data_IF_291596691094
#
_entry.id   IF_291596691094
#
_cell.length_a   1.000
_cell.length_b   1.000
_cell.length_c   1.000
_cell.angle_alpha   90.00
_cell.angle_beta   90.00
_cell.angle_gamma   90.00
#
_symmetry.space_group_name_H-M   'P 1'
#
loop_
_entity.id
_entity.type
_entity.pdbx_description
1 polymer ?
#
# COMPACT_ATOMS: atom_id res chain seq x y z
N UNK A 1 7.88 0.32 -15.17
CA UNK A 1 8.02 1.82 -15.20
C UNK A 1 6.33 2.35 -15.57
N UNK A 2 5.58 3.24 -16.58
CA UNK A 2 4.67 3.09 -15.65
C UNK A 2 3.39 2.69 -15.72
N UNK A 3 2.94 1.73 -15.34
CA UNK A 3 2.14 0.95 -14.89
C UNK A 3 2.08 1.11 -13.60
N UNK A 4 3.68 0.84 -12.85
CA UNK A 4 3.78 1.39 -11.26
C UNK A 4 3.26 2.46 -10.80
N UNK A 5 3.94 3.92 -11.43
CA UNK A 5 3.39 4.77 -11.71
C UNK A 5 2.04 5.05 -11.54
N UNK A 6 1.56 4.91 -12.48
CA UNK A 6 0.18 4.73 -12.64
C UNK A 6 -1.11 4.30 -11.47
N UNK A 7 -0.48 3.06 -10.58
CA UNK A 7 -1.43 2.50 -10.20
C UNK A 7 -0.77 3.11 -9.06
N UNK A 8 0.23 3.49 -8.51
CA UNK A 8 0.76 4.57 -7.73
C UNK A 8 -0.07 5.58 -7.44
N UNK A 9 -0.27 6.29 -8.42
CA UNK A 9 -1.03 7.78 -8.71
C UNK A 9 -2.30 7.25 -8.17
N UNK A 10 -2.86 6.46 -8.54
CA UNK A 10 -4.43 6.00 -8.23
C UNK A 10 -4.58 5.52 -6.53
N UNK A 11 -3.59 4.41 -6.07
CA UNK A 11 -3.88 4.69 -4.73
C UNK A 11 -3.35 5.72 -4.11
N UNK A 12 -2.86 6.30 -3.98
CA UNK A 12 -2.72 7.87 -3.47
C UNK A 12 -3.75 8.52 -3.91
N UNK A 13 -4.25 8.71 -4.37
CA UNK A 13 -5.45 9.71 -4.89
C UNK A 13 -6.52 8.94 -3.53
N UNK A 14 -6.73 7.54 -3.93
CA UNK A 14 -8.05 6.80 -2.80
C UNK A 14 -7.64 7.00 -1.43
N UNK A 15 -6.11 6.91 -1.36
CA UNK A 15 -5.69 7.02 0.03
C UNK A 15 -6.25 8.64 0.97
N UNK A 16 -5.98 9.49 -0.30
CA UNK A 16 -6.23 11.08 0.34
C UNK A 16 -7.75 11.33 -0.08
N UNK A 17 -8.49 10.50 -0.73
CA UNK A 17 -10.01 10.61 -0.57
C UNK A 17 -10.61 10.02 0.99
N UNK A 18 -10.30 8.39 0.94
CA UNK A 18 -10.10 8.03 1.78
C UNK A 18 -9.70 8.91 3.26
N UNK A 19 -9.05 9.25 3.26
CA UNK A 19 -8.24 9.89 4.72
C UNK A 19 -9.23 11.02 4.82
N UNK A 20 -9.60 11.94 3.92
CA UNK A 20 -10.64 13.16 4.30
C UNK A 20 -11.61 12.61 4.66
N UNK A 21 -12.95 11.66 3.84
CA UNK A 21 -13.59 10.98 4.37
C UNK A 21 -13.75 10.27 5.33
N UNK A 22 -12.48 9.78 5.91
CA UNK A 22 -12.40 9.20 7.38
C UNK A 22 -12.44 10.04 8.85
N UNK A 23 -11.69 11.54 8.34
CA UNK A 23 -11.60 12.37 9.16
C UNK A 23 -12.95 13.75 8.91
N UNK A 24 -13.60 13.69 8.26
CA UNK A 24 -14.83 14.47 8.13
C UNK A 24 -16.40 13.96 7.75
N UNK A 25 -16.97 13.00 6.63
CA UNK A 25 -17.44 12.65 6.90
C UNK A 25 -17.99 11.15 7.58
N UNK A 26 -17.00 10.72 8.15
CA UNK A 26 -16.98 9.43 8.63
C UNK A 26 -16.65 9.71 10.25
N UNK A 27 -16.29 10.32 10.79
CA UNK A 27 -15.33 10.66 12.14
C UNK A 27 -16.08 9.95 13.57
N UNK A 28 -17.58 10.79 13.15
CA UNK A 28 -18.57 10.39 14.37
C UNK A 28 -18.82 9.08 14.27
N UNK A 29 -18.80 8.17 13.46
CA UNK A 29 -19.21 6.41 13.25
C UNK A 29 -17.57 5.82 13.85
N UNK A 30 -16.86 6.26 13.07
CA UNK A 30 -15.58 5.83 13.17
C UNK A 30 -15.10 6.14 14.95
N UNK A 31 -15.50 7.18 15.58
CA UNK A 31 -14.93 7.29 17.14
C UNK A 31 -15.96 6.38 17.77
N UNK A 32 -17.72 6.96 17.63
CA UNK A 32 -18.18 6.11 18.42
C UNK A 32 -17.84 4.24 18.21
N UNK A 33 -17.83 3.77 17.19
CA UNK A 33 -17.19 2.06 16.62
C UNK A 33 -15.74 1.86 17.65
N UNK A 34 -14.76 2.40 17.89
CA UNK A 34 -13.99 2.53 17.94
C UNK A 34 -12.51 2.24 17.28
N UNK A 35 -12.81 2.40 15.91
CA UNK A 35 -12.30 2.09 14.75
C UNK A 35 -11.26 3.52 13.78
N UNK A 36 -11.32 4.66 14.50
CA UNK A 36 -10.53 5.63 14.31
C UNK A 36 -9.01 5.54 14.37
N UNK A 37 -8.24 4.47 14.91
CA UNK A 37 -7.04 4.10 14.80
C UNK A 37 -6.86 3.18 13.36
N UNK A 38 -7.73 2.10 13.53
CA UNK A 38 -7.97 1.31 12.43
C UNK A 38 -7.59 1.99 11.06
N UNK A 39 -8.54 2.92 10.56
CA UNK A 39 -8.75 3.51 9.27
C UNK A 39 -7.57 4.35 9.26
N UNK A 40 -6.81 5.08 10.59
CA UNK A 40 -5.82 6.01 9.87
C UNK A 40 -4.97 5.21 9.68
N UNK A 41 -4.33 3.41 10.31
CA UNK A 41 -3.67 3.06 10.10
C UNK A 41 -4.17 2.18 8.62
N UNK A 42 -4.67 1.34 8.03
CA UNK A 42 -5.32 1.77 6.65
C UNK A 42 -5.19 2.65 5.62
N UNK A 43 -5.41 3.80 6.00
CA UNK A 43 -4.99 5.41 4.97
C UNK A 43 -3.25 5.33 5.31
N UNK A 44 -2.32 5.45 6.27
CA UNK A 44 -1.54 5.61 6.12
C UNK A 44 -0.29 4.47 5.67
N UNK A 45 -0.58 3.61 5.41
CA UNK A 45 -0.32 1.93 4.81
C UNK A 45 -0.71 2.26 3.31
N UNK A 46 -1.70 2.58 3.03
CA UNK A 46 -2.25 2.81 1.61
C UNK A 46 -1.12 3.85 0.81
N UNK A 47 -1.08 4.92 1.66
CA UNK A 47 -0.31 6.23 0.78
C UNK A 47 1.15 5.94 0.95
N UNK A 48 1.66 4.84 1.94
CA UNK A 48 3.30 5.11 2.00
C UNK A 48 3.43 3.44 1.05
N UNK A 49 2.50 2.71 0.32
CA UNK A 49 3.43 1.50 0.02
C UNK A 49 2.72 2.39 -1.85
N UNK A 50 1.49 3.24 -1.61
CA UNK A 50 1.50 4.07 -3.13
C UNK A 50 2.38 4.71 -3.34
N UNK A 51 3.09 5.66 -2.84
CA UNK A 51 4.28 6.22 -3.04
C UNK A 51 5.53 5.18 -3.05
N UNK A 52 5.10 3.73 -2.74
CA UNK A 52 6.42 3.01 -2.53
C UNK A 52 6.58 2.43 -4.62
N UNK A 53 5.24 2.26 -4.73
CA UNK A 53 4.45 1.80 -6.40
C UNK A 53 5.16 2.60 -7.42
N UNK A 54 5.32 4.05 -6.88
CA UNK A 54 5.49 5.45 -7.69
C UNK A 54 7.15 4.80 -8.26
N UNK A 55 7.97 5.21 -6.89
CA UNK A 55 9.29 4.35 -6.44
C UNK A 55 9.82 3.58 -7.35
N UNK A 56 9.24 2.19 -7.53
CA UNK A 56 9.70 1.24 -8.18
C UNK A 56 9.27 1.33 -9.46
N UNK A 57 8.00 2.03 -9.41
CA UNK A 57 7.86 2.80 -11.55
C UNK A 57 9.17 3.49 -11.86
N UNK A 58 9.79 4.74 -11.16
CA UNK A 58 10.94 5.50 -11.40
C UNK A 58 12.12 4.89 -11.24
N UNK A 59 12.45 3.34 -10.43
CA UNK A 59 13.47 3.09 -10.17
C UNK A 59 13.67 2.29 -11.71
N UNK A 60 12.50 1.36 -11.99
CA UNK A 60 12.38 0.50 -13.62
C UNK A 60 12.89 1.75 -14.63
N UNK A 61 13.25 2.95 -14.69
CA UNK A 61 13.85 3.99 -15.45
C UNK A 61 15.16 3.20 -16.03
N UNK A 62 15.42 3.13 -17.77
CA UNK A 62 16.75 2.83 -18.17
C UNK A 62 17.86 3.18 -17.43
N UNK A 63 17.73 4.70 -17.35
CA UNK A 63 18.88 5.08 -16.50
C UNK A 63 19.23 4.86 -14.96
N UNK A 64 18.33 4.33 -14.26
CA UNK A 64 18.17 3.71 -13.15
C UNK A 64 18.55 2.64 -12.63
N UNK A 65 17.93 1.89 -12.62
CA UNK A 65 18.13 0.40 -12.49
C UNK A 65 17.67 -0.65 -14.13
N UNK A 66 16.61 -0.07 -14.51
CA UNK A 66 16.12 -0.35 -15.34
C UNK A 66 15.09 -1.43 -15.65
N UNK A 67 14.19 -2.70 -16.34
CA UNK A 67 13.37 -3.11 -16.30
C UNK A 67 13.56 -4.73 -15.42
N UNK A 68 14.38 -4.53 -13.88
CA UNK A 68 14.66 -5.82 -13.68
C UNK A 68 13.43 -6.80 -13.03
N UNK A 69 14.01 -8.03 -12.77
CA UNK A 69 12.48 -9.02 -12.26
C UNK A 69 12.19 -8.31 -11.06
N UNK A 70 13.17 -7.87 -10.17
CA UNK A 70 12.86 -7.92 -8.70
C UNK A 70 11.62 -7.00 -8.25
N UNK A 71 12.19 -5.40 -9.09
CA UNK A 71 11.36 -4.54 -9.03
C UNK A 71 10.10 -4.76 -9.82
N UNK A 72 9.89 -5.55 -10.68
CA UNK A 72 8.48 -5.93 -11.16
C UNK A 72 7.61 -6.81 -10.24
N UNK A 73 8.37 -7.80 -8.94
CA UNK A 73 7.84 -8.41 -8.26
C UNK A 73 7.65 -7.92 -7.17
N UNK A 74 8.26 -6.82 -6.89
CA UNK A 74 8.34 -5.47 -5.73
C UNK A 74 7.15 -4.79 -5.82
N UNK A 75 6.72 -4.14 -7.38
CA UNK A 75 5.33 -3.40 -7.40
C UNK A 75 4.46 -4.56 -7.56
N UNK A 76 4.14 -5.78 -7.49
CA UNK A 76 2.96 -6.53 -7.56
C UNK A 76 2.31 -6.88 -5.87
N UNK A 77 3.67 -6.90 -5.39
CA UNK A 77 3.81 -7.16 -4.06
C UNK A 77 3.16 -6.42 -2.89
N UNK A 78 3.94 -5.13 -3.49
CA UNK A 78 3.07 -3.61 -2.59
C UNK A 78 1.78 -3.37 -3.18
N UNK A 79 1.07 -3.76 -4.27
CA UNK A 79 -0.30 -3.76 -4.65
C UNK A 79 -1.24 -4.57 -4.10
N UNK A 80 -0.54 -5.65 -4.03
CA UNK A 80 -1.16 -6.75 -3.18
C UNK A 80 -1.45 -6.56 -2.05
N UNK A 81 -0.07 -6.04 -1.15
CA UNK A 81 -0.01 -5.83 0.10
C UNK A 81 -1.40 -4.46 0.53
N UNK A 82 -1.41 -3.34 -0.15
CA UNK A 82 -2.51 -2.62 -0.21
C UNK A 82 -3.90 -3.15 0.04
N UNK A 83 -4.26 -4.07 -1.28
CA UNK A 83 -5.56 -4.35 -1.11
C UNK A 83 -5.88 -5.22 0.48
N UNK A 84 -4.72 -6.10 0.40
CA UNK A 84 -5.06 -7.48 1.84
C UNK A 84 -4.72 -6.50 3.12
N UNK A 85 -3.58 -5.72 3.28
CA UNK A 85 -3.28 -4.94 4.34
C UNK A 85 -4.60 -3.80 4.62
N UNK A 86 -4.49 -2.44 3.82
CA UNK A 86 -5.29 -1.67 3.74
C UNK A 86 -6.78 -2.22 3.88
N UNK A 87 -6.89 -2.55 2.64
CA UNK A 87 -8.66 -2.80 1.74
C UNK A 87 -8.99 -4.14 3.08
N UNK A 88 -8.61 -4.74 3.84
CA UNK A 88 -9.28 -5.42 5.23
C UNK A 88 -9.48 -4.48 6.16
N UNK A 89 -8.64 -3.23 6.32
CA UNK A 89 -8.78 -2.90 7.94
C UNK A 89 -9.70 -2.23 7.42
N UNK A 90 -10.36 -1.20 6.15
CA UNK A 90 -11.16 -0.44 5.94
C UNK A 90 -12.83 -1.41 6.49
N UNK A 91 -12.45 -2.66 5.18
CA UNK A 91 -13.98 -2.77 5.52
C UNK A 91 -14.27 -3.42 7.28
N UNK A 92 -13.25 -3.49 8.02
CA UNK A 92 -13.47 -4.09 9.13
C UNK A 92 -13.52 -2.99 9.72
N UNK A 93 -12.90 -1.95 9.35
CA UNK A 93 -14.07 -0.70 10.20
C UNK A 93 -15.13 -0.18 9.91
N UNK A 94 -15.51 -0.44 8.39
CA UNK A 94 -16.87 -0.12 7.90
C UNK A 94 -18.12 -1.26 8.64
N UNK A 95 -17.67 -2.56 8.70
CA UNK A 95 -18.46 -3.64 8.95
C UNK A 95 -18.59 -4.24 10.36
N UNK A 96 -17.55 -4.18 10.86
CA UNK A 96 -17.24 -4.46 12.57
C UNK A 96 -17.05 -6.04 12.78
N UNK A 97 -16.79 -6.60 11.25
CA UNK A 97 -16.15 -7.70 11.05
C UNK A 97 -14.86 -8.28 11.50
N UNK A 98 -14.74 -8.22 13.02
CA UNK A 98 -12.82 -8.83 13.24
C UNK A 98 -12.28 -9.78 12.63
N UNK A 99 -13.25 -10.62 12.27
CA UNK A 99 -12.36 -11.77 11.71
C UNK A 99 -11.47 -11.11 10.06
N UNK A 100 -11.73 -10.10 9.45
CA UNK A 100 -11.23 -9.54 8.46
C UNK A 100 -10.03 -9.01 8.56
N UNK A 101 -9.55 -8.40 9.96
CA UNK A 101 -9.03 -8.45 10.46
C UNK A 101 -6.64 -9.55 10.64
N UNK A 102 -7.52 -10.58 10.37
CA UNK A 102 -6.62 -11.71 10.22
C UNK A 102 -6.08 -11.83 8.90
N UNK A 103 -6.22 -11.02 7.84
CA UNK A 103 -6.45 -10.73 6.33
C UNK A 103 -5.16 -10.25 6.50
N UNK A 104 -4.96 -8.94 7.49
CA UNK A 104 -4.15 -7.71 7.51
C UNK A 104 -2.80 -8.30 7.26
N UNK A 105 -2.35 -9.39 8.22
CA UNK A 105 -0.86 -9.95 8.53
C UNK A 105 -0.42 -10.45 7.16
N UNK A 106 -1.17 -11.09 6.22
CA UNK A 106 -1.02 -11.82 4.69
C UNK A 106 -0.69 -10.22 4.12
N UNK A 107 -1.48 -9.23 3.68
CA UNK A 107 -0.70 -7.93 3.14
C UNK A 107 0.98 -7.25 3.99
N UNK A 108 1.08 -7.27 4.98
CA UNK A 108 1.91 -6.94 5.93
C UNK A 108 3.21 -7.54 5.11
N UNK A 109 2.85 -8.90 5.67
CA UNK A 109 4.10 -10.43 4.97
C UNK A 109 4.41 -10.08 3.04
N UNK A 110 3.69 -9.67 2.67
CA UNK A 110 3.56 -8.91 0.98
C UNK A 110 4.08 -8.05 1.03
N UNK A 111 3.96 -6.79 1.89
CA UNK A 111 4.56 -5.71 2.11
C UNK A 111 6.75 -5.42 2.47
N UNK A 112 6.68 -6.39 2.99
CA UNK A 112 7.98 -6.92 4.03
C UNK A 112 8.29 -7.38 2.06
N UNK A 113 8.10 -8.70 1.60
CA UNK A 113 8.98 -8.92 0.45
C UNK A 113 9.08 -8.33 -0.28
N UNK A 114 8.15 -7.33 -0.87
CA UNK A 114 8.20 -6.51 -1.55
C UNK A 114 9.28 -5.34 -1.60
N UNK A 115 9.41 -4.72 -0.16
CA UNK A 115 10.48 -4.15 -0.28
C UNK A 115 11.89 -4.80 0.05
N UNK A 116 11.84 -6.04 0.05
CA UNK A 116 13.40 -6.98 0.43
C UNK A 116 13.60 -6.91 -1.21
N UNK A 117 12.71 -7.07 -1.84
CA UNK A 117 13.08 -7.21 -3.77
C UNK A 117 13.40 -5.81 -4.33
N UNK A 118 13.07 -4.61 -3.53
CA UNK A 118 13.70 -3.62 -3.88
C UNK A 118 15.22 -3.64 -3.42
N UNK A 119 15.36 -3.61 -2.11
CA UNK A 119 16.78 -3.96 -1.76
C UNK A 119 17.67 -4.91 -2.09
N UNK A 120 17.15 -5.60 -2.26
CA UNK A 120 18.00 -6.81 -3.89
C UNK A 120 18.22 -6.71 -5.11
N UNK A 121 17.26 -5.71 -5.39
CA UNK A 121 17.33 -5.19 -6.67
C UNK A 121 18.36 -3.69 -6.95
N UNK A 122 18.68 -3.29 -5.76
CA UNK A 122 19.43 -2.19 -5.62
C UNK A 122 21.21 -2.85 -5.60
N UNK A 123 20.85 -3.59 -4.43
CA UNK A 123 22.48 -4.70 -4.65
C UNK A 123 23.15 -5.45 -5.78
N UNK A 124 22.36 -5.59 -6.76
CA UNK A 124 22.72 -5.77 -8.23
C UNK A 124 23.47 -5.03 -8.65
N UNK A 125 22.55 -4.04 -8.66
CA UNK A 125 23.04 -2.55 -9.56
C UNK A 125 24.25 -2.21 -9.03
N UNK A 126 25.22 -2.18 -7.76
CA UNK A 126 25.79 -1.53 -6.69
C UNK A 126 27.02 -1.75 -7.32
N UNK A 127 27.11 -3.35 -7.96
CA UNK A 127 28.43 -3.17 -8.81
C UNK A 127 28.13 -3.74 -10.56
#
# INVERSE_FOLDING_TARGET
MKKFIMLGGFMALLSVGLGAFGAHALSDFLETKGYVDVWDKAVTYQMSHALGLILIGILMSKNIFGPVKQLNWAGYLLLVGIILFSGSLYAMALSGVKVLGAITPIGGVSFLAGWILVMLAANKHAK
#
